data_IF_138924939157
#
_entry.id   IF_138924939157
#
_cell.length_a   1.000
_cell.length_b   1.000
_cell.length_c   1.000
_cell.angle_alpha   90.00
_cell.angle_beta   90.00
_cell.angle_gamma   90.00
#
_symmetry.space_group_name_H-M   'P 1'
#
loop_
_entity.id
_entity.type
_entity.pdbx_description
1 polymer ?
#
# COMPACT_ATOMS: atom_id res chain seq x y z
N UNK A 1 26.20 -52.62 -39.74
CA UNK A 1 26.50 -51.25 -38.93
C UNK A 1 26.17 -50.09 -38.97
N UNK A 2 25.70 -48.88 -38.73
CA UNK A 2 25.08 -48.94 -37.39
C UNK A 2 24.47 -47.60 -37.52
N UNK A 3 23.15 -47.53 -37.22
CA UNK A 3 21.86 -46.58 -37.04
C UNK A 3 21.98 -46.60 -35.57
N UNK A 4 22.67 -47.20 -34.96
CA UNK A 4 22.84 -47.21 -33.23
C UNK A 4 23.94 -46.05 -33.09
N UNK A 5 24.34 -45.24 -34.12
CA UNK A 5 25.75 -44.84 -33.73
C UNK A 5 25.43 -43.20 -34.16
N UNK A 6 24.36 -43.14 -34.71
CA UNK A 6 23.89 -41.63 -35.50
C UNK A 6 22.75 -41.51 -34.08
N UNK A 7 21.98 -42.15 -33.34
CA UNK A 7 21.34 -41.66 -32.19
C UNK A 7 22.21 -41.20 -30.85
N UNK A 8 23.05 -41.81 -30.62
CA UNK A 8 24.18 -41.83 -29.59
C UNK A 8 24.68 -40.08 -29.69
N UNK A 9 24.96 -39.67 -31.07
CA UNK A 9 25.94 -38.37 -31.64
C UNK A 9 24.95 -37.42 -31.58
N UNK A 10 23.81 -37.81 -31.97
CA UNK A 10 22.30 -37.00 -31.46
C UNK A 10 22.10 -36.76 -30.64
N UNK A 11 21.88 -37.46 -29.46
CA UNK A 11 21.77 -37.20 -28.24
C UNK A 11 22.94 -36.57 -27.06
N UNK A 12 23.91 -37.02 -27.50
CA UNK A 12 25.03 -36.32 -26.74
C UNK A 12 25.59 -34.66 -26.89
N UNK A 13 25.37 -34.34 -28.30
CA UNK A 13 25.48 -32.92 -28.85
C UNK A 13 23.94 -31.90 -28.11
N UNK A 14 22.95 -32.99 -28.15
CA UNK A 14 21.49 -31.94 -27.29
C UNK A 14 22.17 -31.97 -25.77
N UNK A 15 22.62 -32.89 -25.01
CA UNK A 15 22.91 -33.14 -24.00
C UNK A 15 24.11 -31.46 -23.04
N UNK A 16 25.16 -31.56 -24.21
CA UNK A 16 26.04 -30.36 -24.32
C UNK A 16 25.61 -29.36 -24.65
N UNK A 17 24.59 -29.39 -25.66
CA UNK A 17 23.79 -27.88 -25.69
C UNK A 17 23.33 -27.51 -24.54
N UNK A 18 22.16 -28.65 -23.99
CA UNK A 18 21.43 -27.89 -22.76
C UNK A 18 22.60 -27.85 -21.85
N UNK A 19 23.61 -27.94 -21.18
CA UNK A 19 24.52 -28.31 -20.69
C UNK A 19 25.68 -26.55 -20.66
N UNK A 20 25.60 -26.48 -22.31
CA UNK A 20 26.21 -24.69 -22.05
C UNK A 20 24.76 -23.67 -22.04
N UNK A 21 23.45 -24.09 -22.02
CA UNK A 21 22.32 -22.94 -22.16
C UNK A 21 21.90 -23.11 -20.34
N UNK A 22 22.90 -24.50 -19.61
CA UNK A 22 22.07 -23.88 -18.14
C UNK A 22 23.29 -23.04 -17.84
N UNK A 23 24.60 -23.35 -18.18
CA UNK A 23 25.70 -22.22 -17.60
C UNK A 23 25.71 -21.15 -17.47
N UNK A 24 25.08 -20.26 -18.99
CA UNK A 24 24.72 -19.55 -19.73
C UNK A 24 24.04 -18.33 -18.92
N UNK A 25 22.60 -19.20 -18.54
CA UNK A 25 21.54 -19.16 -17.68
C UNK A 25 22.26 -18.73 -16.62
N UNK A 26 22.75 -19.70 -15.72
CA UNK A 26 23.50 -19.60 -14.28
C UNK A 26 24.05 -18.25 -14.54
N UNK A 27 24.99 -18.11 -15.36
CA UNK A 27 25.81 -16.66 -14.73
C UNK A 27 25.38 -15.52 -14.98
N UNK A 28 24.06 -15.52 -16.15
CA UNK A 28 23.19 -14.46 -15.97
C UNK A 28 22.28 -14.16 -14.68
N UNK A 29 21.58 -15.37 -14.17
CA UNK A 29 21.20 -14.96 -12.99
C UNK A 29 21.89 -14.52 -11.77
N UNK A 30 22.99 -15.48 -11.95
CA UNK A 30 24.22 -14.50 -10.69
C UNK A 30 24.94 -13.66 -10.92
N UNK A 31 25.03 -13.31 -12.02
CA UNK A 31 24.96 -11.46 -12.42
C UNK A 31 24.22 -10.63 -11.81
N UNK A 32 22.93 -10.78 -12.32
CA UNK A 32 21.63 -10.05 -11.96
C UNK A 32 21.07 -10.23 -10.39
N UNK A 33 21.87 -10.91 -9.64
CA UNK A 33 21.51 -11.06 -8.04
C UNK A 33 22.31 -9.54 -7.16
N UNK A 34 21.87 -8.85 -7.65
CA UNK A 34 21.70 -7.82 -6.57
C UNK A 34 22.26 -8.06 -5.38
N UNK A 35 23.21 -8.06 -4.07
CA UNK A 35 23.16 -8.18 -2.92
C UNK A 35 21.96 -7.21 -1.85
N UNK A 36 21.12 -7.66 -1.49
CA UNK A 36 20.20 -7.00 -1.33
C UNK A 36 20.68 -6.54 0.22
N UNK A 37 21.31 -5.40 0.44
CA UNK A 37 22.35 -4.96 1.61
C UNK A 37 20.93 -4.60 2.47
N UNK A 38 21.18 -5.15 3.88
CA UNK A 38 20.10 -4.71 4.73
C UNK A 38 20.73 -4.34 6.13
N UNK A 39 20.32 -3.58 6.80
CA UNK A 39 20.64 -2.74 8.27
C UNK A 39 19.52 -3.36 9.16
N UNK A 40 20.04 -3.41 10.50
CA UNK A 40 19.59 -4.33 12.21
C UNK A 40 19.39 -2.38 12.63
N UNK A 41 17.65 -2.40 12.97
CA UNK A 41 17.67 -1.27 13.66
C UNK A 41 16.21 -1.32 14.01
N UNK A 42 16.60 -1.35 15.82
CA UNK A 42 15.49 -1.49 16.78
C UNK A 42 14.98 -3.51 16.82
N UNK A 43 16.07 -4.08 16.13
CA UNK A 43 15.78 -5.27 16.29
C UNK A 43 15.33 -5.35 15.42
N UNK A 44 14.74 -4.83 14.35
CA UNK A 44 14.11 -4.88 12.79
C UNK A 44 14.92 -4.92 11.72
N UNK A 45 15.26 -5.69 10.68
CA UNK A 45 15.79 -5.76 9.22
C UNK A 45 14.84 -5.07 8.64
N UNK A 46 15.61 -3.89 7.69
CA UNK A 46 15.53 -3.49 6.86
C UNK A 46 16.62 -3.38 5.60
N UNK A 47 15.80 -3.44 3.98
CA UNK A 47 16.41 -3.69 3.18
C UNK A 47 16.97 -1.65 3.13
N UNK A 48 18.22 -1.32 2.23
CA UNK A 48 19.05 -0.47 2.00
C UNK A 48 18.63 -0.63 0.82
N UNK A 49 18.03 0.84 -0.20
CA UNK A 49 17.36 0.98 -1.22
C UNK A 49 18.81 1.81 -1.61
N UNK A 50 18.93 1.68 -3.58
CA UNK A 50 20.02 2.77 -3.90
C UNK A 50 18.85 4.00 -4.28
N UNK A 51 19.82 5.14 -4.56
CA UNK A 51 18.99 6.66 -4.60
C UNK A 51 18.20 6.48 -5.74
N UNK A 52 18.98 5.92 -6.95
CA UNK A 52 18.09 5.59 -8.12
C UNK A 52 16.47 4.70 -7.89
N UNK A 53 16.67 4.02 -6.93
CA UNK A 53 15.07 3.39 -6.76
C UNK A 53 14.28 4.22 -6.21
N UNK A 54 14.54 5.39 -5.79
CA UNK A 54 13.89 6.80 -5.41
C UNK A 54 13.13 6.96 -6.33
N UNK A 55 11.66 7.29 -6.46
CA UNK A 55 10.68 7.91 -7.42
C UNK A 55 11.02 9.53 -7.72
N UNK A 56 11.24 9.88 -8.91
CA UNK A 56 11.52 11.26 -9.15
C UNK A 56 10.04 12.52 -8.17
N UNK A 57 11.00 13.40 -7.52
CA UNK A 57 9.97 14.52 -7.26
C UNK A 57 9.92 13.94 -5.38
N UNK A 58 10.60 12.66 -4.79
CA UNK A 58 10.04 11.99 -3.25
C UNK A 58 10.88 12.64 -2.44
N UNK A 59 10.87 13.14 -1.54
CA UNK A 59 11.19 13.61 -0.08
C UNK A 59 12.07 12.47 0.25
N UNK A 60 13.60 13.30 0.41
CA UNK A 60 13.90 12.09 1.27
C UNK A 60 14.54 12.69 2.65
N UNK A 61 14.90 11.94 3.89
CA UNK A 61 15.02 12.17 5.01
C UNK A 61 16.74 12.30 5.13
N UNK A 62 17.10 13.11 5.77
CA UNK A 62 18.60 13.38 5.63
C UNK A 62 18.75 12.67 7.05
N UNK A 63 19.55 11.55 7.97
CA UNK A 63 20.25 11.67 9.34
C UNK A 63 21.32 11.65 9.18
N UNK A 64 21.65 11.91 10.69
CA UNK A 64 23.69 12.10 10.43
C UNK A 64 23.82 10.75 11.62
N UNK A 65 22.81 9.92 12.09
CA UNK A 65 23.07 8.75 12.71
C UNK A 65 22.07 7.90 12.96
N UNK A 66 22.30 6.06 13.71
CA UNK A 66 21.82 5.22 13.47
C UNK A 66 20.21 5.74 14.29
N UNK A 67 20.80 5.98 15.28
CA UNK A 67 20.05 6.67 16.72
C UNK A 67 18.48 7.25 15.93
N UNK A 68 19.03 8.42 15.15
CA UNK A 68 18.17 9.42 14.60
C UNK A 68 17.38 8.06 13.63
N UNK A 69 17.31 7.71 12.99
CA UNK A 69 17.02 6.50 11.99
C UNK A 69 16.06 5.82 12.91
N UNK A 70 16.39 5.30 13.70
CA UNK A 70 15.58 4.42 14.71
C UNK A 70 14.55 5.13 15.64
N UNK A 71 14.67 6.23 15.98
CA UNK A 71 13.91 7.05 16.51
C UNK A 71 12.71 7.44 15.35
N UNK A 72 13.34 7.44 14.20
CA UNK A 72 12.54 7.99 13.20
C UNK A 72 11.20 6.68 12.92
N UNK A 73 11.66 5.78 12.86
CA UNK A 73 11.15 4.18 12.02
C UNK A 73 10.40 4.50 13.37
N UNK A 74 10.92 3.89 14.52
CA UNK A 74 9.65 4.06 16.02
C UNK A 74 8.92 4.88 15.86
N UNK A 75 8.54 6.21 15.86
CA UNK A 75 7.79 6.99 15.19
C UNK A 75 6.88 6.84 14.38
N UNK A 76 7.44 6.24 12.81
CA UNK A 76 6.47 5.99 12.09
C UNK A 76 5.35 4.69 12.33
N UNK A 77 6.22 3.42 13.30
CA UNK A 77 5.74 2.20 13.39
C UNK A 77 4.26 2.73 14.38
N UNK A 78 4.48 3.68 15.29
CA UNK A 78 3.43 3.99 16.57
C UNK A 78 3.05 5.53 16.13
N UNK A 79 2.61 5.49 15.23
CA UNK A 79 1.94 6.96 14.71
C UNK A 79 0.47 6.56 15.21
N UNK A 80 0.25 7.73 16.28
CA UNK A 80 -1.56 7.48 16.73
C UNK A 80 -2.51 8.31 15.76
N UNK A 81 -3.30 7.22 15.07
CA UNK A 81 -3.96 7.97 13.99
C UNK A 81 -5.86 8.26 14.82
N UNK A 82 -5.96 9.49 14.73
CA UNK A 82 -6.84 10.65 15.12
C UNK A 82 -8.65 9.77 13.97
N UNK A 83 -9.22 9.29 14.55
CA UNK A 83 -10.54 9.00 13.75
C UNK A 83 -11.27 10.33 13.83
N UNK A 84 -11.60 10.94 12.95
CA UNK A 84 -12.69 11.83 12.94
C UNK A 84 -13.99 11.45 12.07
N UNK A 85 -15.50 11.33 12.73
CA UNK A 85 -16.57 10.45 12.00
C UNK A 85 -17.21 12.12 11.91
N UNK A 86 -17.47 12.89 10.65
CA UNK A 86 -18.76 13.62 10.32
C UNK A 86 -20.15 12.93 10.83
N UNK A 87 -21.12 13.37 11.86
CA UNK A 87 -22.05 12.77 11.97
C UNK A 87 -23.46 13.93 11.12
N UNK A 88 -22.90 14.63 10.60
CA UNK A 88 -23.98 15.61 9.70
C UNK A 88 -23.74 15.31 8.55
N UNK A 89 -23.34 14.90 8.22
CA UNK A 89 -22.65 13.87 6.47
C UNK A 89 -23.91 12.57 6.50
N UNK A 90 -24.64 12.33 7.79
CA UNK A 90 -24.98 11.24 7.53
C UNK A 90 -26.14 11.29 7.21
N UNK A 91 -26.48 12.14 6.14
CA UNK A 91 -28.17 12.33 5.37
C UNK A 91 -28.36 11.69 4.82
N UNK A 92 -29.76 10.75 5.34
CA UNK A 92 -30.95 9.70 4.97
C UNK A 92 -31.90 10.88 3.95
N UNK A 93 -32.00 10.64 2.75
CA UNK A 93 -32.53 11.86 1.82
C UNK A 93 -34.19 10.63 1.24
N UNK A 94 -35.20 11.30 1.49
CA UNK A 94 -35.73 10.44 0.73
C UNK A 94 -37.09 11.10 -0.36
N UNK A 95 -37.09 10.63 -1.30
CA UNK A 95 -38.10 10.79 -2.14
C UNK A 95 -39.47 10.03 -2.22
N UNK A 96 -40.31 10.46 -1.75
CA UNK A 96 -41.74 9.90 -1.93
C UNK A 96 -42.03 9.24 -2.95
N UNK A 97 -42.14 9.81 -4.02
CA UNK A 97 -42.35 9.54 -5.74
C UNK A 97 -41.50 8.23 -6.13
N UNK A 98 -40.25 8.40 -6.13
CA UNK A 98 -39.86 7.20 -6.35
C UNK A 98 -39.52 5.98 -5.39
N UNK A 99 -40.20 5.97 -4.11
CA UNK A 99 -40.09 5.44 -2.94
C UNK A 99 -38.07 4.88 -2.88
N UNK A 100 -37.53 5.73 -3.22
CA UNK A 100 -35.86 5.51 -2.99
C UNK A 100 -35.44 6.46 -1.67
N UNK A 101 -34.93 6.05 -1.12
CA UNK A 101 -33.80 6.67 -0.06
C UNK A 101 -32.14 7.12 -0.68
N UNK A 102 -31.59 7.58 -0.19
CA UNK A 102 -30.12 8.21 -0.05
C UNK A 102 -29.17 8.51 0.78
N UNK A 103 -28.03 7.97 0.69
CA UNK A 103 -27.26 8.36 2.14
C UNK A 103 -25.93 8.65 1.58
N UNK A 104 -25.36 9.15 2.62
CA UNK A 104 -23.75 9.12 2.49
C UNK A 104 -23.18 8.38 3.40
N UNK A 105 -22.13 7.94 3.19
CA UNK A 105 -20.77 7.57 3.55
C UNK A 105 -19.55 8.33 4.10
N UNK A 106 -19.55 8.47 5.09
CA UNK A 106 -18.22 9.23 5.48
C UNK A 106 -17.34 9.14 6.84
N UNK A 107 -16.14 8.55 6.57
CA UNK A 107 -14.98 8.29 7.64
C UNK A 107 -13.48 8.97 6.97
N UNK A 108 -13.00 9.64 8.28
CA UNK A 108 -11.68 10.21 7.92
C UNK A 108 -10.83 9.81 9.24
N UNK A 109 -9.28 9.38 8.72
CA UNK A 109 -8.02 9.07 9.95
C UNK A 109 -7.09 10.16 9.37
N UNK A 110 -6.70 10.46 10.37
CA UNK A 110 -5.73 11.65 9.89
C UNK A 110 -4.60 11.01 10.92
N UNK A 111 -3.56 11.62 11.00
CA UNK A 111 -2.39 11.41 12.02
C UNK A 111 -1.84 12.67 11.94
N UNK A 112 -1.40 13.17 13.14
CA UNK A 112 -0.38 14.23 13.67
C UNK A 112 0.66 13.69 14.31
N UNK A 113 2.16 13.40 13.74
CA UNK A 113 3.20 13.43 14.48
C UNK A 113 4.10 14.48 14.25
N UNK A 114 4.93 14.28 15.61
CA UNK A 114 5.87 15.25 15.50
C UNK A 114 7.03 14.18 15.77
N UNK A 115 7.81 13.62 14.57
CA UNK A 115 8.75 12.70 14.23
C UNK A 115 10.25 14.03 14.23
N UNK A 116 11.06 13.65 15.57
CA UNK A 116 12.10 14.59 15.50
C UNK A 116 11.49 16.30 15.18
N UNK A 117 12.36 16.95 14.14
CA UNK A 117 11.82 18.32 14.04
C UNK A 117 11.06 18.67 12.97
N UNK A 118 10.36 17.94 12.66
CA UNK A 118 9.32 17.70 11.53
C UNK A 118 7.91 17.36 11.81
N UNK A 119 7.14 18.13 12.06
CA UNK A 119 5.69 18.30 11.63
C UNK A 119 4.93 17.91 10.52
N UNK A 120 4.44 16.41 11.08
CA UNK A 120 4.04 15.71 9.70
C UNK A 120 2.28 15.78 9.88
N UNK A 121 1.29 15.86 8.65
CA UNK A 121 0.19 15.72 8.50
C UNK A 121 -0.39 14.63 7.82
N UNK A 122 -0.85 13.26 7.61
CA UNK A 122 -1.68 12.66 6.49
C UNK A 122 -2.80 12.75 6.98
N UNK A 123 -3.81 12.62 5.44
CA UNK A 123 -5.27 12.33 5.77
C UNK A 123 -5.30 11.36 4.92
N UNK A 124 -6.41 9.93 5.24
CA UNK A 124 -7.17 9.50 4.65
C UNK A 124 -8.77 9.59 4.80
N UNK A 125 -9.41 10.45 3.47
CA UNK A 125 -11.08 10.26 3.58
C UNK A 125 -11.51 9.27 2.76
N UNK A 126 -12.71 8.45 3.44
CA UNK A 126 -13.53 7.87 2.59
C UNK A 126 -15.17 8.78 2.18
N UNK A 127 -15.16 8.55 1.14
CA UNK A 127 -16.71 9.55 0.54
C UNK A 127 -16.96 8.63 -0.32
N UNK A 128 -18.69 8.22 0.06
CA UNK A 128 -19.28 7.72 -0.40
C UNK A 128 -20.98 7.77 -0.30
N UNK A 129 -21.54 7.34 -1.09
CA UNK A 129 -22.84 7.43 -1.48
C UNK A 129 -23.63 6.39 -1.58
N UNK A 130 -24.78 6.25 -1.67
CA UNK A 130 -25.93 4.80 -1.35
C UNK A 130 -27.05 5.23 -1.61
N UNK A 131 -27.46 4.19 -2.36
CA UNK A 131 -29.40 4.22 -2.25
C UNK A 131 -29.99 3.36 -2.05
N UNK A 132 -31.45 3.33 -1.24
CA UNK A 132 -31.71 2.05 -1.07
C UNK A 132 -33.17 2.27 -1.14
N UNK A 133 -34.13 1.14 -1.17
CA UNK A 133 -35.84 0.71 -1.14
C UNK A 133 -36.33 1.37 -0.03
N UNK A 134 -36.73 2.13 0.30
CA UNK A 134 -37.41 3.13 1.52
C UNK A 134 -38.65 1.76 2.33
N UNK A 135 -39.35 1.21 1.65
CA UNK A 135 -40.05 -0.14 1.71
C UNK A 135 -39.39 -1.02 2.47
N UNK A 136 -38.86 -1.19 1.80
CA UNK A 136 -37.76 -3.09 2.12
C UNK A 136 -36.42 -2.57 3.18
N UNK A 137 -35.96 -1.53 3.02
CA UNK A 137 -34.23 -0.92 3.49
C UNK A 137 -33.69 -1.40 3.03
N UNK A 138 -33.80 -2.17 1.79
CA UNK A 138 -32.60 -2.93 1.11
C UNK A 138 -31.68 -1.97 0.57
N UNK A 139 -30.16 -1.79 0.55
CA UNK A 139 -28.95 -1.21 -0.59
C UNK A 139 -29.84 -1.68 -1.50
N UNK A 140 -29.76 -0.31 -2.98
CA UNK A 140 -29.85 -0.46 -4.29
C UNK A 140 -28.27 -1.01 -4.93
N UNK A 141 -27.64 0.30 -4.49
CA UNK A 141 -26.29 0.85 -4.84
C UNK A 141 -25.51 1.32 -3.77
N UNK A 142 -24.49 0.88 -3.82
CA UNK A 142 -23.52 1.66 -2.85
C UNK A 142 -22.15 1.99 -4.20
N UNK A 143 -21.80 3.46 -3.88
CA UNK A 143 -20.36 3.44 -4.36
C UNK A 143 -19.47 4.08 -3.52
N UNK A 144 -18.13 4.12 -3.33
CA UNK A 144 -17.15 4.65 -2.46
C UNK A 144 -15.92 5.05 -3.30
N UNK A 145 -15.31 5.68 -2.51
CA UNK A 145 -14.00 6.24 -3.05
C UNK A 145 -12.78 6.43 -2.02
N UNK A 146 -11.89 6.82 -1.58
CA UNK A 146 -10.90 6.80 -0.84
C UNK A 146 -10.01 8.01 -1.57
N UNK A 147 -9.70 9.06 -1.11
CA UNK A 147 -8.71 10.11 -1.28
C UNK A 147 -7.97 10.07 -0.04
N UNK A 148 -6.43 9.80 -0.46
CA UNK A 148 -5.17 10.05 0.63
C UNK A 148 -4.55 11.83 0.58
N UNK A 149 -4.50 12.11 1.10
CA UNK A 149 -3.26 13.25 1.24
C UNK A 149 -2.28 12.90 2.33
N UNK A 150 -1.05 13.29 1.87
CA UNK A 150 0.13 13.07 2.44
C UNK A 150 1.15 14.13 2.30
N UNK A 151 1.70 14.79 3.36
CA UNK A 151 2.56 15.62 3.22
C UNK A 151 4.13 15.89 2.91
N UNK A 152 4.91 15.13 3.65
CA UNK A 152 5.87 14.64 2.83
C UNK A 152 6.13 12.80 2.80
N UNK A 153 4.96 12.18 2.81
CA UNK A 153 5.20 11.19 2.58
C UNK A 153 4.69 10.62 1.32
N UNK A 154 5.21 9.42 0.67
CA UNK A 154 4.68 9.29 -0.40
C UNK A 154 3.44 7.87 -0.30
N UNK A 155 2.17 8.64 -1.05
CA UNK A 155 1.55 7.73 -0.98
C UNK A 155 1.79 6.74 -2.00
N UNK A 156 1.72 5.24 -1.55
CA UNK A 156 1.99 4.09 -2.58
C UNK A 156 0.76 3.78 -3.37
N UNK A 157 -0.81 3.26 -2.29
CA UNK A 157 -1.59 2.79 -2.88
C UNK A 157 -2.61 3.07 -2.08
N UNK A 158 -4.03 3.62 -2.72
CA UNK A 158 -4.88 3.47 -2.37
C UNK A 158 -6.15 2.50 -2.53
N UNK A 159 -7.44 2.08 -1.44
CA UNK A 159 -7.66 1.15 -2.06
C UNK A 159 -9.36 1.15 -1.28
N UNK A 160 -10.12 0.72 -1.68
CA UNK A 160 -11.36 1.24 -1.63
C UNK A 160 -12.50 -0.09 -1.79
N UNK A 161 -13.55 -0.97 -0.58
CA UNK A 161 -14.40 -1.54 -0.37
C UNK A 161 -15.60 -1.32 -0.41
N UNK A 162 -16.67 -1.37 -0.86
CA UNK A 162 -17.80 -1.43 -0.32
C UNK A 162 -19.06 -2.77 -0.47
N UNK A 163 -20.11 -2.43 0.56
CA UNK A 163 -21.15 -3.10 1.02
C UNK A 163 -21.86 -3.87 -0.91
N UNK A 164 -22.58 -4.99 -0.19
CA UNK A 164 -23.39 -5.88 -1.21
C UNK A 164 -24.49 -4.77 -1.61
N UNK A 165 -25.26 -4.87 -2.89
CA UNK A 165 -27.10 -4.80 -2.86
C UNK A 165 -27.65 -5.64 -1.93
N UNK A 166 -28.73 -5.61 -2.09
CA UNK A 166 -30.15 -6.44 -0.91
C UNK A 166 -29.76 -6.22 0.27
N UNK A 167 -28.18 -5.62 1.32
CA UNK A 167 -27.98 -5.50 2.33
C UNK A 167 -29.00 -4.55 3.30
N UNK A 168 -29.20 -4.60 4.50
CA UNK A 168 -29.94 -3.75 5.43
C UNK A 168 -28.83 -2.94 6.12
N UNK A 169 -27.64 -2.65 5.75
CA UNK A 169 -26.83 -2.18 6.03
C UNK A 169 -25.61 -1.86 4.50
N UNK A 170 -25.54 0.04 4.55
CA UNK A 170 -24.96 0.27 3.40
C UNK A 170 -23.13 0.40 4.62
N UNK A 171 -22.25 0.06 3.73
CA UNK A 171 -20.76 0.22 4.27
C UNK A 171 -19.46 0.48 2.92
N UNK A 172 -18.77 1.06 3.74
CA UNK A 172 -17.67 1.23 2.44
C UNK A 172 -16.34 1.66 3.73
N UNK A 173 -15.35 0.44 3.01
CA UNK A 173 -14.35 0.62 3.75
C UNK A 173 -12.76 0.89 2.96
N UNK A 174 -12.10 1.45 3.43
CA UNK A 174 -10.93 1.88 2.93
C UNK A 174 -9.62 2.43 3.49
N UNK A 175 -8.03 1.54 2.52
CA UNK A 175 -6.90 2.08 2.83
C UNK A 175 -6.43 2.73 2.11
N UNK A 176 -5.09 3.71 2.68
CA UNK A 176 -4.34 3.81 1.62
C UNK A 176 -2.69 3.98 2.60
N UNK A 177 -1.71 3.37 2.21
CA UNK A 177 -0.63 2.87 2.33
C UNK A 177 0.55 4.03 1.76
N UNK A 178 1.32 4.81 3.13
CA UNK A 178 2.12 5.40 2.71
C UNK A 178 3.51 5.15 3.01
N UNK A 179 4.83 5.66 2.51
CA UNK A 179 6.26 5.30 2.71
C UNK A 179 6.97 6.40 2.76
N UNK A 180 8.43 6.21 3.77
CA UNK A 180 9.06 7.83 3.56
C UNK A 180 10.29 6.88 3.72
N UNK A 181 11.54 7.93 3.16
CA UNK A 181 12.52 7.85 2.77
C UNK A 181 13.86 7.99 3.49
N UNK A 182 14.26 7.32 4.21
CA UNK A 182 15.80 7.52 5.17
C UNK A 182 16.84 7.50 4.92
N UNK A 183 17.35 8.46 4.39
CA UNK A 183 18.79 8.41 4.25
C UNK A 183 19.77 8.34 5.59
N UNK A 184 20.67 7.14 5.98
CA UNK A 184 21.28 7.61 6.98
C UNK A 184 22.71 7.46 6.51
N UNK A 185 23.49 8.85 6.97
CA UNK A 185 24.87 8.95 6.52
C UNK A 185 25.74 8.28 6.57
N UNK A 186 26.79 7.35 5.73
CA UNK A 186 27.72 6.65 5.91
C UNK A 186 27.10 5.34 5.63
N UNK A 187 25.78 4.72 5.49
CA UNK A 187 25.03 3.55 5.52
C UNK A 187 24.17 2.97 4.36
N UNK A 188 23.31 4.07 3.81
CA UNK A 188 22.37 3.90 3.04
C UNK A 188 21.30 4.56 3.76
N UNK A 189 20.46 4.44 2.25
CA UNK A 189 18.00 4.64 2.43
C UNK A 189 17.86 3.34 2.36
N UNK A 190 17.18 3.87 3.72
CA UNK A 190 15.93 2.44 4.34
C UNK A 190 14.68 3.26 4.07
N UNK A 191 13.36 2.59 4.19
CA UNK A 191 11.99 2.82 3.80
C UNK A 191 11.42 2.15 5.08
N UNK A 192 10.55 3.62 5.71
CA UNK A 192 9.58 3.44 6.40
C UNK A 192 8.31 3.47 6.02
N UNK A 193 7.36 2.54 6.36
CA UNK A 193 5.92 3.00 6.09
C UNK A 193 4.69 2.50 6.77
N UNK A 194 4.10 3.18 6.64
CA UNK A 194 2.43 2.94 7.99
C UNK A 194 1.16 2.78 6.50
N UNK A 195 0.26 3.04 7.10
CA UNK A 195 -1.41 2.44 6.82
C UNK A 195 -2.23 3.41 7.41
N UNK A 196 -3.04 3.97 7.04
CA UNK A 196 -4.21 4.55 7.23
C UNK A 196 -5.72 3.76 6.83
N UNK A 197 -6.72 3.60 7.78
CA UNK A 197 -7.70 2.64 6.77
C UNK A 197 -9.13 3.66 7.85
N UNK A 198 -9.81 3.92 6.99
CA UNK A 198 -11.15 3.92 7.39
C UNK A 198 -12.55 3.66 7.54
N UNK A 199 -13.76 3.46 7.69
CA UNK A 199 -14.20 2.77 7.45
C UNK A 199 -16.01 3.29 8.32
N UNK A 200 -16.85 3.60 7.36
CA UNK A 200 -18.27 4.03 7.86
C UNK A 200 -19.44 2.97 7.09
N UNK A 201 -20.56 2.78 7.93
CA UNK A 201 -22.04 2.03 7.78
C UNK A 201 -22.72 2.63 8.77
N UNK A 202 -23.95 2.56 7.55
CA UNK A 202 -25.27 2.93 8.00
C UNK A 202 -26.33 1.80 7.57
N UNK A 203 -26.82 1.59 8.91
CA UNK A 203 -28.03 0.64 9.30
C UNK A 203 -29.52 1.22 8.30
N UNK A 204 -30.23 0.51 8.11
CA UNK A 204 -31.68 1.52 7.13
C UNK A 204 -32.69 0.49 7.93
#
# INVERSE_FOLDING_TARGET
>A
MSKKFYIIGLRGKTLVCFLLVFLLLGTIVWGNAEEVKTIMLNGKVYNLIPLSQIPTGKKVIWVNSIEEAERILSAISNIKVTYKKDPQKKILTYDLSSRTGYGSLYDSAEYVGNIGPLQYGGSVVLVGSFTYNYDTRKVISVRANVVASSGIFTEVSTSCSYGTVGSNTAWARGQANFRVYIAIQGVGITIGTFSLSVSDSVSL
#
